data_IF_226627760561
#
_entry.id   IF_226627760561
#
_cell.length_a   1.000
_cell.length_b   1.000
_cell.length_c   1.000
_cell.angle_alpha   90.00
_cell.angle_beta   90.00
_cell.angle_gamma   90.00
#
_symmetry.space_group_name_H-M   'P 1'
#
loop_
_entity.id
_entity.type
_entity.pdbx_description
1 polymer ?
#
# COMPACT_ATOMS: atom_id res chain seq x y z
N UNK A 1 8.26 -9.23 -7.60
CA UNK A 1 7.71 -10.20 -8.43
C UNK A 1 6.48 -10.53 -7.23
N UNK A 2 6.68 -10.93 -6.12
CA UNK A 2 5.46 -11.34 -4.82
C UNK A 2 4.71 -10.21 -5.01
N UNK A 3 4.93 -8.91 -4.19
CA UNK A 3 4.43 -7.91 -4.30
C UNK A 3 3.02 -8.13 -5.82
N UNK A 4 3.77 -7.49 -6.94
CA UNK A 4 3.06 -7.92 -8.13
C UNK A 4 2.17 -9.06 -8.17
N UNK A 5 2.43 -10.08 -7.90
CA UNK A 5 1.64 -10.90 -8.19
C UNK A 5 0.24 -10.80 -6.97
N UNK A 6 0.52 -10.53 -5.67
CA UNK A 6 -0.45 -10.04 -4.94
C UNK A 6 -1.17 -8.97 -5.43
N UNK A 7 -0.61 -7.88 -6.07
CA UNK A 7 -1.23 -7.18 -6.82
C UNK A 7 -3.02 -7.48 -8.30
N UNK A 8 -1.83 -8.60 -8.77
CA UNK A 8 -3.02 -8.88 -10.11
C UNK A 8 -3.82 -10.04 -9.09
N UNK A 9 -3.38 -10.32 -8.89
CA UNK A 9 -4.71 -11.47 -7.80
C UNK A 9 -5.60 -11.04 -6.78
N UNK A 10 -5.29 -9.47 -6.60
CA UNK A 10 -6.45 -8.79 -5.72
C UNK A 10 -7.16 -8.37 -7.02
N UNK A 11 -6.68 -7.57 -8.32
CA UNK A 11 -7.33 -6.92 -9.19
C UNK A 11 -8.32 -7.98 -9.90
N UNK A 12 -8.00 -8.82 -10.13
CA UNK A 12 -8.28 -10.44 -10.98
C UNK A 12 -9.13 -11.32 -10.50
N UNK A 13 -9.17 -11.36 -8.71
CA UNK A 13 -9.91 -12.68 -8.03
C UNK A 13 -10.32 -11.89 -7.25
N UNK A 14 -10.47 -10.89 -6.65
CA UNK A 14 -10.90 -9.83 -5.09
C UNK A 14 -11.23 -10.76 -4.75
N UNK A 15 -12.35 -10.78 -3.89
CA UNK A 15 -12.35 -12.28 -2.32
C UNK A 15 -11.68 -13.17 -2.54
N UNK A 16 -11.62 -14.03 -4.26
CA UNK A 16 -11.37 -15.13 -4.10
C UNK A 16 -9.72 -15.41 -4.10
N UNK A 17 -8.82 -14.58 -4.40
CA UNK A 17 -7.37 -13.58 -4.02
C UNK A 17 -6.58 -13.79 -2.74
N UNK A 18 -7.72 -13.41 -1.51
CA UNK A 18 -7.41 -13.65 0.08
C UNK A 18 -6.12 -15.16 0.66
N UNK A 19 -7.23 -16.11 0.45
CA UNK A 19 -6.09 -17.08 0.20
C UNK A 19 -4.65 -17.20 0.22
N UNK A 20 -4.97 -17.22 -1.64
CA UNK A 20 -3.26 -16.81 -2.18
C UNK A 20 -2.56 -15.64 -2.05
N UNK A 21 -2.78 -14.88 -1.74
CA UNK A 21 -2.54 -13.11 -1.25
C UNK A 21 -1.93 -13.36 0.27
N UNK A 22 -2.88 -14.23 0.96
CA UNK A 22 -2.03 -14.65 2.07
C UNK A 22 -1.04 -15.54 2.25
N UNK A 23 -1.04 -16.75 1.63
CA UNK A 23 0.04 -17.71 1.21
C UNK A 23 1.43 -17.06 0.88
N UNK A 24 1.21 -16.00 -0.28
CA UNK A 24 2.32 -15.25 -0.79
C UNK A 24 3.04 -13.94 0.34
N UNK A 25 1.86 -13.53 1.18
CA UNK A 25 2.81 -12.81 2.33
C UNK A 25 2.92 -13.44 3.35
N UNK A 26 2.99 -15.10 3.34
CA UNK A 26 3.28 -15.62 4.50
C UNK A 26 4.61 -15.86 4.35
N UNK A 27 4.99 -16.58 2.87
CA UNK A 27 5.90 -16.79 1.74
C UNK A 27 7.25 -15.54 2.03
N UNK A 28 6.37 -14.10 1.55
CA UNK A 28 7.18 -12.66 1.87
C UNK A 28 7.85 -13.42 2.98
N UNK A 29 7.02 -13.10 4.27
CA UNK A 29 7.84 -12.96 5.39
C UNK A 29 9.02 -14.09 5.82
N UNK A 30 8.64 -15.19 5.57
CA UNK A 30 9.54 -16.37 5.58
C UNK A 30 11.17 -16.05 4.74
N UNK A 31 10.63 -15.67 3.44
CA UNK A 31 12.25 -15.52 3.10
C UNK A 31 12.87 -13.88 3.09
N UNK A 32 11.85 -13.00 4.10
CA UNK A 32 12.47 -11.97 4.45
C UNK A 32 14.08 -11.67 5.51
N UNK A 33 14.86 -11.36 5.62
CA UNK A 33 16.32 -11.63 6.04
C UNK A 33 16.20 -10.88 7.82
N UNK A 34 15.26 -9.76 7.44
CA UNK A 34 14.91 -8.98 8.34
C UNK A 34 13.60 -8.70 8.89
N UNK A 35 13.28 -9.98 9.66
CA UNK A 35 12.01 -9.99 10.61
C UNK A 35 11.31 -9.55 11.21
N UNK A 36 12.35 -9.01 12.17
CA UNK A 36 11.76 -8.10 13.51
C UNK A 36 11.64 -6.55 12.57
N UNK A 37 12.13 -6.24 11.92
CA UNK A 37 12.31 -4.65 11.28
C UNK A 37 10.93 -4.64 10.43
N UNK A 38 10.95 -5.95 9.43
CA UNK A 38 9.57 -5.57 8.80
C UNK A 38 8.34 -5.83 9.67
N UNK A 39 8.60 -6.95 10.89
CA UNK A 39 6.97 -7.14 11.27
C UNK A 39 6.39 -5.74 11.96
N UNK A 40 7.48 -4.95 12.89
CA UNK A 40 7.70 -3.42 13.34
C UNK A 40 6.98 -2.86 12.62
N UNK A 41 8.02 -2.09 11.36
CA UNK A 41 7.31 -1.58 10.19
C UNK A 41 5.75 -2.20 9.86
N UNK A 42 5.41 -3.01 9.66
CA UNK A 42 3.97 -3.78 9.33
C UNK A 42 3.42 -3.02 10.50
N UNK A 43 3.22 -3.65 11.51
CA UNK A 43 2.84 -3.08 13.05
C UNK A 43 2.26 -1.99 13.32
N UNK A 44 3.22 -0.91 12.29
CA UNK A 44 3.50 0.63 12.60
C UNK A 44 2.72 0.89 11.39
N UNK A 45 2.53 0.73 10.65
CA UNK A 45 2.52 1.51 9.22
C UNK A 45 1.47 0.96 8.74
N UNK A 46 0.66 -0.61 9.02
CA UNK A 46 -0.76 -0.94 8.32
C UNK A 46 -1.67 -0.46 8.55
N UNK A 47 -1.93 0.13 10.55
CA UNK A 47 -2.82 0.85 10.47
C UNK A 47 -3.07 2.49 10.20
N UNK A 48 -1.87 3.13 9.95
CA UNK A 48 -1.73 4.51 9.28
C UNK A 48 -2.25 3.98 7.75
N UNK A 49 -2.28 3.28 6.77
CA UNK A 49 -2.50 3.13 5.82
C UNK A 49 -3.73 3.00 5.61
N UNK A 50 -4.56 1.67 6.32
CA UNK A 50 -5.89 1.44 6.43
C UNK A 50 -7.09 2.68 6.68
N UNK A 51 -6.36 3.26 7.85
CA UNK A 51 -6.77 4.29 8.22
C UNK A 51 -6.92 5.68 7.23
N UNK A 52 -6.16 6.03 6.20
CA UNK A 52 -6.24 6.61 5.14
C UNK A 52 -7.19 6.26 4.19
N UNK A 53 -6.93 5.01 3.90
CA UNK A 53 -8.20 4.48 2.74
C UNK A 53 -9.84 4.38 3.52
N UNK A 54 -9.96 4.30 4.75
CA UNK A 54 -10.93 4.60 5.47
C UNK A 54 -11.61 5.90 5.42
N UNK A 55 -10.67 6.95 5.60
CA UNK A 55 -10.91 8.66 5.27
C UNK A 55 -10.83 8.65 3.69
N UNK A 56 -10.36 7.97 2.83
CA UNK A 56 -10.50 8.37 2.28
C UNK A 56 -12.42 7.37 0.97
N UNK A 57 -12.99 6.30 1.73
CA UNK A 57 -14.05 5.80 1.70
C UNK A 57 -15.14 6.75 2.20
N UNK A 58 -14.66 7.27 3.14
CA UNK A 58 -15.93 8.43 3.66
C UNK A 58 -15.96 9.25 3.58
N UNK A 59 -14.91 10.14 2.78
CA UNK A 59 -14.80 11.59 2.03
C UNK A 59 -15.74 11.24 0.26
N UNK A 60 -15.82 10.04 0.42
CA UNK A 60 -16.29 9.47 -0.84
C UNK A 60 -15.63 9.72 -2.43
N UNK A 61 -14.00 9.39 -2.04
CA UNK A 61 -13.21 9.36 -2.76
C UNK A 61 -12.66 8.10 -3.52
N UNK A 62 -13.60 7.09 -3.08
CA UNK A 62 -12.90 5.73 -2.95
C UNK A 62 -14.28 4.78 -2.67
N UNK A 63 -14.80 4.00 -3.68
CA UNK A 63 -15.84 2.97 -3.23
C UNK A 63 -15.44 1.79 -3.55
N UNK A 64 -15.72 0.90 -3.07
CA UNK A 64 -15.89 -0.53 -2.87
C UNK A 64 -17.26 -1.10 -2.84
N UNK A 65 -16.44 -2.66 -3.69
CA UNK A 65 -18.38 -3.43 -3.53
C UNK A 65 -18.52 -3.83 -1.93
N UNK A 66 -17.62 -3.90 -1.06
CA UNK A 66 -17.77 -3.95 0.27
C UNK A 66 -17.33 -2.73 1.20
N UNK A 67 -18.29 -2.23 2.43
CA UNK A 67 -17.68 -1.29 3.17
C UNK A 67 -16.94 -1.60 4.22
N UNK A 68 -16.03 -0.93 4.67
CA UNK A 68 -15.22 0.45 4.28
C UNK A 68 -14.81 -0.11 3.08
N UNK A 69 -13.73 -1.00 3.07
CA UNK A 69 -13.40 -2.06 1.81
C UNK A 69 -12.90 -3.17 2.02
N UNK A 70 -12.69 -3.91 0.86
CA UNK A 70 -12.52 -5.65 1.22
C UNK A 70 -10.89 -6.00 1.44
N UNK A 71 -11.06 -7.15 2.49
CA UNK A 71 -9.97 -7.54 2.65
C UNK A 71 -8.99 -7.66 1.95
N UNK A 72 -8.79 -8.29 1.01
CA UNK A 72 -8.02 -8.22 -0.07
C UNK A 72 -7.15 -6.98 -0.14
N UNK A 73 -7.54 -5.30 0.21
CA UNK A 73 -7.15 -4.40 -0.03
C UNK A 73 -6.10 -4.58 1.39
N UNK A 74 -6.28 -4.91 2.52
CA UNK A 74 -5.05 -4.93 3.76
C UNK A 74 -4.52 -5.45 3.28
N UNK A 75 -4.58 -7.18 2.75
CA UNK A 75 -3.32 -7.63 2.55
C UNK A 75 -2.42 -7.03 1.38
N UNK A 76 -2.75 -6.48 0.44
CA UNK A 76 -2.17 -5.53 -1.06
C UNK A 76 -1.54 -4.54 -0.04
N UNK A 77 -1.86 -3.77 1.28
CA UNK A 77 -1.32 -2.65 1.70
C UNK A 77 0.07 -3.79 2.54
N UNK A 78 -0.16 -5.14 3.13
CA UNK A 78 0.30 -5.78 3.97
C UNK A 78 1.65 -6.26 2.90
N UNK A 79 1.45 -7.25 2.22
CA UNK A 79 2.07 -7.07 0.97
C UNK A 79 3.38 -5.76 0.46
N UNK A 80 2.84 -4.83 0.48
CA UNK A 80 3.41 -3.34 -0.36
C UNK A 80 4.23 -2.97 1.06
N UNK A 81 3.66 -3.36 2.07
CA UNK A 81 4.66 -2.50 3.56
C UNK A 81 5.75 -3.96 3.74
N UNK A 82 5.95 -5.14 3.08
CA UNK A 82 6.98 -6.02 3.63
C UNK A 82 7.94 -5.62 2.05
N UNK A 83 7.46 -5.17 1.12
CA UNK A 83 8.49 -4.39 -0.08
C UNK A 83 9.14 -3.70 -0.31
N UNK A 84 8.93 -2.63 0.92
CA UNK A 84 9.35 -1.87 1.02
C UNK A 84 11.06 -1.78 1.80
N UNK A 85 11.42 -2.81 2.40
CA UNK A 85 12.93 -2.82 2.78
C UNK A 85 13.64 -4.02 1.79
N UNK A 86 12.81 -4.34 0.92
CA UNK A 86 13.78 -5.48 -0.20
C UNK A 86 13.14 -5.14 -1.50
N UNK A 87 12.24 -5.10 -2.17
CA UNK A 87 12.40 -4.97 -4.20
C UNK A 87 12.04 -3.17 -4.18
N UNK A 88 11.07 -2.77 -3.50
CA UNK A 88 11.23 -1.00 -2.58
C UNK A 88 12.48 -0.35 -2.04
N UNK A 89 13.62 -0.62 -1.86
CA UNK A 89 14.78 0.03 -1.44
C UNK A 89 15.65 0.93 -1.91
N UNK A 90 15.16 1.25 -3.00
CA UNK A 90 15.53 2.39 -3.79
C UNK A 90 14.73 3.85 -3.54
N UNK A 91 13.57 3.30 -2.75
CA UNK A 91 12.62 4.63 -2.53
C UNK A 91 13.44 4.67 -0.99
N UNK A 92 13.81 3.94 -0.26
CA UNK A 92 14.37 4.30 0.98
C UNK A 92 15.90 5.16 0.92
N UNK A 93 16.57 5.34 -0.25
CA UNK A 93 17.42 5.98 -0.77
C UNK A 93 17.57 7.57 -1.01
N UNK A 94 16.34 7.74 -1.44
CA UNK A 94 15.13 8.89 -1.97
C UNK A 94 15.51 9.88 -0.86
N UNK A 95 15.59 11.56 -1.31
CA UNK A 95 15.13 12.14 -0.19
C UNK A 95 13.43 11.81 -0.54
N UNK A 96 12.67 12.65 0.66
CA UNK A 96 11.41 12.06 0.99
C UNK A 96 10.78 13.01 -0.08
N UNK A 97 10.99 14.53 -0.04
CA UNK A 97 10.02 14.64 -1.45
C UNK A 97 10.08 14.31 -2.78
N UNK A 98 11.01 13.24 -3.01
CA UNK A 98 11.09 12.87 -4.33
C UNK A 98 10.54 11.09 -4.20
N UNK A 99 10.32 10.67 -3.13
CA UNK A 99 9.11 9.57 -2.58
C UNK A 99 7.63 10.65 -2.59
N UNK A 100 7.31 11.64 -2.44
CA UNK A 100 6.46 12.07 -2.31
C UNK A 100 5.97 11.94 -3.53
N UNK A 101 6.78 13.06 -4.35
CA UNK A 101 6.47 12.86 -5.93
C UNK A 101 6.28 11.71 -6.63
N UNK A 102 6.84 10.86 -6.41
CA UNK A 102 6.61 9.18 -7.17
C UNK A 102 5.38 8.89 -6.73
N UNK A 103 5.21 9.07 -5.18
CA UNK A 103 3.67 8.61 -4.57
C UNK A 103 2.45 8.98 -5.14
N UNK A 104 2.62 10.27 -5.19
CA UNK A 104 1.29 11.49 -6.15
C UNK A 104 1.44 11.03 -7.49
N UNK A 105 2.13 10.34 -8.01
CA UNK A 105 1.83 9.84 -9.72
C UNK A 105 1.31 8.66 -9.55
N UNK A 106 2.23 7.38 -9.39
CA UNK A 106 1.95 6.16 -9.32
C UNK A 106 1.10 5.66 -8.35
N UNK A 107 0.97 6.31 -7.18
CA UNK A 107 -0.28 5.66 -6.24
C UNK A 107 -1.76 5.83 -6.89
N UNK A 108 -2.08 6.79 -7.32
CA UNK A 108 -3.40 7.44 -8.30
C UNK A 108 -3.58 6.34 -9.28
N UNK A 109 -2.24 6.17 -10.02
CA UNK A 109 -1.92 5.01 -11.39
C UNK A 109 -2.73 3.59 -10.96
N UNK A 110 -2.47 3.58 -10.08
CA UNK A 110 -2.70 1.86 -9.29
C UNK A 110 -4.11 1.74 -9.14
N UNK A 111 -4.97 2.74 -8.23
CA UNK A 111 -6.27 2.52 -7.82
C UNK A 111 -7.10 2.95 -9.27
N UNK A 112 -6.72 3.90 -10.34
CA UNK A 112 -7.33 4.04 -11.37
C UNK A 112 -7.22 3.01 -11.91
N UNK A 113 -6.30 1.82 -12.25
CA UNK A 113 -6.09 0.38 -12.73
C UNK A 113 -6.66 -0.45 -11.92
N UNK A 114 -7.21 -0.40 -10.68
CA UNK A 114 -8.10 -1.05 -9.97
C UNK A 114 -9.73 -0.40 -10.08
N UNK A 115 -10.05 0.64 -10.87
CA UNK A 115 -11.38 1.28 -11.52
C UNK A 115 -11.19 0.42 -12.76
N UNK A 116 -10.30 -0.10 -13.49
CA UNK A 116 -10.69 -0.08 -15.15
C UNK A 116 -10.81 -1.70 -15.04
N UNK A 117 -10.36 -2.66 -13.70
CA UNK A 117 -11.00 -3.78 -13.48
C UNK A 117 -12.83 -3.62 -12.73
N UNK A 118 -12.74 -3.00 -12.21
CA UNK A 118 -14.06 -2.60 -11.98
C UNK A 118 -14.26 -3.45 -10.42
N UNK A 119 -13.42 -3.15 -9.81
CA UNK A 119 -12.76 -3.31 -8.01
C UNK A 119 -13.15 -2.38 -7.52
N UNK A 120 -13.72 -1.31 -8.08
CA UNK A 120 -13.72 0.29 -7.62
C UNK A 120 -14.32 1.02 -8.14
N UNK A 121 -14.81 2.02 -7.32
CA UNK A 121 -14.95 3.29 -8.15
C UNK A 121 -14.58 4.41 -7.62
N UNK A 122 -14.21 5.44 -8.59
CA UNK A 122 -13.24 6.54 -7.92
C UNK A 122 -14.65 7.67 -7.92
N UNK A 123 -14.71 8.15 -7.19
CA UNK A 123 -16.06 9.18 -6.99
C UNK A 123 -15.53 10.71 -7.60
N UNK A 124 -14.61 11.10 -7.75
CA UNK A 124 -14.01 12.36 -8.49
C UNK A 124 -13.95 12.18 -9.76
N UNK A 125 -13.51 13.04 -10.68
CA UNK A 125 -12.82 13.19 -12.06
C UNK A 125 -11.68 12.80 -11.51
N UNK A 126 -11.39 12.41 -12.98
CA UNK A 126 -9.58 11.82 -12.53
C UNK A 126 -8.50 12.72 -12.07
N UNK A 127 -8.20 13.61 -12.71
CA UNK A 127 -7.36 15.13 -12.34
C UNK A 127 -7.88 14.94 -10.94
N UNK A 128 -8.65 15.63 -10.56
CA UNK A 128 -9.31 15.88 -8.80
C UNK A 128 -8.71 14.29 -7.86
N UNK A 129 -8.96 13.22 -8.63
CA UNK A 129 -8.76 12.13 -7.60
C UNK A 129 -7.26 12.12 -7.91
N UNK A 130 -6.47 12.36 -8.62
CA UNK A 130 -5.04 12.20 -8.78
C UNK A 130 -4.88 13.29 -8.30
N UNK A 131 -4.85 14.61 -7.73
CA UNK A 131 -3.93 15.86 -6.61
C UNK A 131 -4.90 15.20 -5.41
N UNK A 132 -5.98 15.27 -4.99
CA UNK A 132 -6.62 14.91 -3.62
C UNK A 132 -6.19 13.43 -2.94
N UNK A 133 -6.57 12.40 -3.62
CA UNK A 133 -6.18 11.30 -3.16
C UNK A 133 -4.51 10.55 -3.63
N UNK A 134 -4.30 11.16 -4.63
CA UNK A 134 -2.97 10.93 -5.06
C UNK A 134 -2.01 11.91 -3.72
N UNK A 135 -1.91 12.91 -3.08
CA UNK A 135 -1.61 13.72 -2.10
C UNK A 135 -1.98 12.95 -0.92
N UNK A 136 -2.97 12.45 -0.78
CA UNK A 136 -3.19 12.05 0.96
C UNK A 136 -2.34 10.61 0.85
N UNK A 137 -2.40 9.61 -0.45
CA UNK A 137 -1.77 8.49 -0.52
C UNK A 137 -0.18 8.98 0.21
N UNK A 138 0.56 9.91 -0.92
CA UNK A 138 1.79 10.00 -1.15
C UNK A 138 2.96 10.69 -0.09
N UNK A 139 1.49 11.56 1.07
CA UNK A 139 1.55 11.54 2.65
C UNK A 139 1.33 10.62 3.21
N UNK A 140 0.91 9.92 3.44
CA UNK A 140 0.89 8.83 4.39
C UNK A 140 1.70 7.43 4.27
N UNK A 141 2.59 7.35 2.96
CA UNK A 141 3.43 6.76 2.38
C UNK A 141 4.77 7.14 2.98
N UNK A 142 5.06 8.41 2.36
CA UNK A 142 6.13 8.93 2.90
C UNK A 142 6.52 9.14 4.23
N UNK A 143 5.27 9.39 5.32
CA UNK A 143 5.59 9.38 6.62
C UNK A 143 5.68 7.47 7.25
N UNK A 144 5.31 6.25 6.31
CA UNK A 144 5.19 4.87 6.31
C UNK A 144 6.92 4.87 5.82
N UNK A 145 7.61 5.75 5.33
CA UNK A 145 9.22 5.46 4.87
C UNK A 145 9.77 6.57 6.07
N UNK A 146 9.53 7.27 6.33
CA UNK A 146 10.25 7.92 7.82
C UNK A 146 10.18 6.70 8.96
N UNK A 147 8.50 6.60 9.03
CA UNK A 147 8.91 5.50 10.52
C UNK A 147 9.57 4.05 9.99
N UNK A 148 9.79 3.67 8.88
CA UNK A 148 10.44 2.74 8.75
C UNK A 148 11.99 3.34 8.87
N UNK A 149 12.68 4.23 7.82
CA UNK A 149 14.29 4.49 8.90
C UNK A 149 14.12 4.86 10.32
N UNK A 150 13.35 5.59 10.81
CA UNK A 150 13.48 5.75 12.14
C UNK A 150 13.80 4.18 13.08
N UNK A 151 13.10 3.71 12.67
CA UNK A 151 12.93 2.02 13.44
C UNK A 151 13.98 1.39 12.94
N UNK A 152 14.97 1.53 12.07
CA UNK A 152 16.03 1.06 11.46
C UNK A 152 16.91 1.23 12.35
N UNK A 153 17.00 2.83 12.33
CA UNK A 153 17.86 3.47 13.60
C UNK A 153 17.58 2.77 15.00
N UNK A 154 16.61 2.54 15.38
CA UNK A 154 16.27 1.91 17.12
C UNK A 154 16.52 0.43 17.34
N UNK A 155 16.87 -0.41 16.24
CA UNK A 155 16.53 -2.22 15.77
C UNK A 155 18.49 -2.19 15.76
N UNK A 156 19.33 -0.90 15.42
CA UNK A 156 20.62 -0.82 15.43
C UNK A 156 21.19 -0.80 16.27
N UNK A 157 20.65 0.00 16.86
CA UNK A 157 21.17 0.96 18.55
C UNK A 157 21.19 -0.29 19.56
#
# INVERSE_FOLDING_TARGET
>A
MLFQAVWFLSLLLESSSVVFSSAIIALMFYLSKQKKHDALLVLVALPLALLSEFIAVKSGLLEFKVSPFPVWLALLWFALLLSINTSMRFLISLKLWQVFIICLVFSPASYWAGARFEVLNLGLPLLEFWLVYGALWAAVFTLIILANLKLKLLITR
#
